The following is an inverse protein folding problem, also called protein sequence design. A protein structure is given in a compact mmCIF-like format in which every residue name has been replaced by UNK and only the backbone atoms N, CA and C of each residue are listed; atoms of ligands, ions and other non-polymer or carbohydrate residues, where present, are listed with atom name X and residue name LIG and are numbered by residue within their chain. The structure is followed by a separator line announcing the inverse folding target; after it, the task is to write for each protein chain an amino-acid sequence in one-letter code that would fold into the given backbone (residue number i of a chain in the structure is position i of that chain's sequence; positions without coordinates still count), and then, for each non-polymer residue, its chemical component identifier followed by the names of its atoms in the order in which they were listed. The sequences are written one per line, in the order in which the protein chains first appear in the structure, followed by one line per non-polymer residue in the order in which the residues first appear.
data_IF_278022076620
#
_entry.id   IF_278022076620
#
_cell.length_a   1.000
_cell.length_b   1.000
_cell.length_c   1.000
_cell.angle_alpha   90.00
_cell.angle_beta   90.00
_cell.angle_gamma   90.00
#
_symmetry.space_group_name_H-M   'P 1'
#
loop_
_entity.id
_entity.type
_entity.pdbx_description
1 polymer ?
#
# COMPACT_ATOMS: atom_id res chain seq x y z
N UNK A 1 2.72 -18.03 8.66
CA UNK A 1 1.80 -17.70 9.85
C UNK A 1 1.95 -15.88 9.81
N UNK A 2 1.02 -15.02 9.60
CA UNK A 2 1.05 -13.79 9.41
C UNK A 2 1.80 -13.07 10.21
N UNK A 3 2.14 -11.87 10.04
CA UNK A 3 2.87 -11.09 10.80
C UNK A 3 1.91 -10.65 12.27
N UNK A 4 2.49 -10.59 13.21
CA UNK A 4 1.77 -10.20 14.75
C UNK A 4 1.26 -9.01 14.77
N UNK A 5 1.65 -7.46 13.63
CA UNK A 5 1.32 -6.65 13.36
C UNK A 5 0.10 -6.56 12.96
N UNK A 6 0.09 -6.94 11.45
CA UNK A 6 -1.15 -7.89 10.93
C UNK A 6 -2.12 -8.09 11.55
N UNK A 7 -2.17 -9.35 12.37
CA UNK A 7 -2.81 -9.52 13.24
C UNK A 7 -3.95 -8.71 14.06
N UNK A 8 -2.71 -8.18 14.83
CA UNK A 8 -3.35 -6.74 15.81
C UNK A 8 -4.19 -5.80 14.58
N UNK A 9 -3.45 -5.45 13.59
CA UNK A 9 -4.18 -4.69 12.86
C UNK A 9 -5.72 -5.25 12.20
N UNK A 10 -5.80 -6.46 12.59
CA UNK A 10 -6.81 -7.26 11.73
C UNK A 10 -7.99 -7.65 12.86
N UNK A 11 -7.52 -7.36 14.24
CA UNK A 11 -8.18 -7.36 15.36
C UNK A 11 -8.69 -5.90 15.56
N UNK A 12 -8.21 -4.78 15.26
CA UNK A 12 -8.70 -3.28 15.79
C UNK A 12 -9.20 -2.78 14.86
N UNK A 13 -9.04 -3.30 13.47
CA UNK A 13 -9.49 -2.40 12.38
C UNK A 13 -10.42 -2.94 11.01
N UNK A 14 -9.92 -4.87 11.38
CA UNK A 14 -10.97 -5.71 10.34
C UNK A 14 -11.93 -6.12 11.56
N UNK A 15 -12.24 -6.63 11.98
CA UNK A 15 -13.03 -7.71 12.64
C UNK A 15 -13.98 -6.48 13.73
N UNK A 16 -13.02 -5.35 14.38
CA UNK A 16 -14.27 -4.62 15.06
C UNK A 16 -14.50 -3.68 13.95
N UNK A 17 -15.95 -3.64 14.06
CA UNK A 17 -17.03 -2.58 13.43
C UNK A 17 -16.67 -1.41 13.31
N UNK A 18 -16.54 -0.37 12.28
CA UNK A 18 -15.72 1.03 12.21
C UNK A 18 -15.61 1.75 13.26
N UNK A 19 -14.66 2.17 13.76
CA UNK A 19 -14.04 3.16 15.04
C UNK A 19 -14.96 4.32 14.91
N UNK A 20 -15.34 4.55 15.55
CA UNK A 20 -15.77 5.86 15.78
C UNK A 20 -14.69 6.90 16.45
N UNK A 21 -13.26 7.08 15.78
CA UNK A 21 -12.19 8.19 16.70
C UNK A 21 -12.50 9.14 15.16
N UNK A 22 -12.42 10.35 15.74
CA UNK A 22 -12.46 11.44 15.72
C UNK A 22 -11.25 11.46 14.62
N UNK A 23 -11.30 12.13 13.47
CA UNK A 23 -10.16 12.57 12.38
C UNK A 23 -9.08 13.99 12.54
N UNK A 24 -10.07 14.65 13.73
CA UNK A 24 -9.61 15.79 14.28
C UNK A 24 -9.42 15.60 15.74
N UNK A 25 -8.31 15.72 16.63
CA UNK A 25 -8.07 15.78 17.70
C UNK A 25 -7.64 16.90 18.45
N UNK A 26 -7.75 17.52 19.78
CA UNK A 26 -7.30 18.52 20.37
C UNK A 26 -6.03 18.25 20.65
N UNK A 27 -5.09 19.91 20.88
CA UNK A 27 -4.13 19.36 21.35
C UNK A 27 -3.90 19.16 22.93
N UNK A 28 -3.12 19.12 23.78
CA UNK A 28 -3.00 19.26 24.84
C UNK A 28 -2.83 20.66 25.33
N UNK A 29 -3.95 21.36 26.24
CA UNK A 29 -4.06 22.37 26.64
C UNK A 29 -4.65 23.24 25.42
N UNK A 30 -5.67 22.86 24.52
CA UNK A 30 -6.28 23.28 23.80
C UNK A 30 -7.61 24.49 24.56
N UNK A 31 -7.74 25.50 24.00
CA UNK A 31 -8.60 26.36 24.47
C UNK A 31 -10.19 25.85 24.30
N UNK A 32 -11.57 26.01 25.22
CA UNK A 32 -12.84 25.87 24.96
C UNK A 32 -12.80 26.37 23.30
N UNK A 33 -12.77 27.52 23.00
CA UNK A 33 -13.51 27.69 21.84
C UNK A 33 -12.31 26.71 20.36
N UNK A 34 -10.90 26.56 20.49
CA UNK A 34 -10.73 25.29 19.89
C UNK A 34 -11.81 24.02 19.51
N UNK A 35 -11.37 23.52 20.54
CA UNK A 35 -12.34 21.94 21.54
C UNK A 35 -13.39 22.49 20.61
N UNK A 36 -14.40 23.48 20.79
CA UNK A 36 -15.38 23.59 20.07
C UNK A 36 -15.55 23.35 18.39
N UNK A 37 -14.63 24.63 17.83
CA UNK A 37 -14.24 24.56 16.69
C UNK A 37 -13.79 23.43 15.83
N UNK A 38 -12.95 22.23 16.36
CA UNK A 38 -12.64 21.21 16.13
C UNK A 38 -13.79 20.04 16.13
N UNK A 39 -14.55 20.22 16.81
CA UNK A 39 -15.94 19.44 17.00
C UNK A 39 -17.02 19.71 15.94
N UNK A 40 -16.80 20.83 15.43
CA UNK A 40 -18.13 21.54 14.33
C UNK A 40 -16.95 21.45 13.05
N UNK A 41 -15.83 21.21 13.07
CA UNK A 41 -14.92 20.54 12.03
C UNK A 41 -14.56 19.56 11.48
N UNK A 42 -15.03 18.78 12.54
CA UNK A 42 -14.72 16.91 12.70
C UNK A 42 -16.57 16.64 12.14
N UNK A 43 -17.34 17.43 12.53
CA UNK A 43 -19.20 16.93 12.32
C UNK A 43 -19.35 17.38 10.66
N UNK A 44 -18.67 18.03 9.63
CA UNK A 44 -18.75 18.64 8.50
C UNK A 44 -17.95 17.13 7.73
N UNK A 45 -16.73 17.09 8.36
CA UNK A 45 -16.01 16.63 7.33
C UNK A 45 -16.37 14.95 7.32
N UNK A 46 -17.38 14.58 8.54
CA UNK A 46 -17.82 13.33 8.61
C UNK A 46 -19.15 13.06 8.58
N UNK A 47 -19.49 14.25 8.07
CA UNK A 47 -20.76 13.78 6.73
C UNK A 47 -20.80 13.77 5.57
N UNK A 48 -20.04 12.56 5.14
CA UNK A 48 -19.99 12.06 3.80
C UNK A 48 -21.32 12.00 3.28
N UNK A 49 -22.34 11.87 3.82
CA UNK A 49 -23.79 11.72 3.24
C UNK A 49 -24.14 12.92 2.70
N UNK A 50 -23.95 14.23 3.59
CA UNK A 50 -24.61 15.14 2.84
C UNK A 50 -23.07 16.18 2.47
N UNK A 51 -22.03 15.78 2.71
CA UNK A 51 -21.24 16.57 2.23
C UNK A 51 -19.63 15.66 1.84
N UNK A 52 -19.81 14.90 0.68
CA UNK A 52 -18.73 13.66 0.46
C UNK A 52 -17.49 14.60 0.31
N UNK A 53 -17.80 15.55 -0.20
CA UNK A 53 -16.61 16.58 -1.20
C UNK A 53 -15.91 17.25 -0.08
N UNK A 54 -16.15 17.13 1.43
CA UNK A 54 -15.53 17.46 2.47
C UNK A 54 -14.27 16.66 3.05
N UNK A 55 -14.52 15.18 2.77
CA UNK A 55 -13.35 13.99 3.55
C UNK A 55 -11.93 14.77 2.28
N UNK A 56 -12.70 14.43 1.00
CA UNK A 56 -11.51 14.72 -0.03
C UNK A 56 -11.08 16.09 -0.13
N UNK A 57 -11.92 17.29 0.46
CA UNK A 57 -11.09 18.30 0.63
C UNK A 57 -9.87 18.90 1.67
N UNK A 58 -10.25 18.40 2.77
CA UNK A 58 -9.44 18.05 4.24
C UNK A 58 -8.08 16.94 3.95
N UNK A 59 -8.74 16.22 2.79
CA UNK A 59 -7.43 14.80 2.26
C UNK A 59 -6.26 15.43 1.76
N UNK A 60 -6.79 16.46 0.59
CA UNK A 60 -5.69 17.37 0.03
C UNK A 60 -5.43 18.38 0.56
N UNK A 61 -5.36 18.67 1.67
CA UNK A 61 -4.85 19.95 2.41
C UNK A 61 -3.74 19.07 3.70
N UNK A 62 -3.95 17.53 3.63
CA UNK A 62 -2.93 16.85 4.80
C UNK A 62 -1.81 16.45 3.83
N UNK A 63 -1.24 17.67 3.93
CA UNK A 63 0.50 17.48 3.12
C UNK A 63 1.13 19.03 3.94
N UNK A 64 2.22 18.68 4.51
CA UNK A 64 3.43 19.90 4.90
C UNK A 64 2.72 20.55 6.43
N UNK A 65 1.89 20.54 6.86
CA UNK A 65 0.96 20.61 8.40
C UNK A 65 0.83 19.75 9.61
N UNK A 66 0.27 19.78 10.25
CA UNK A 66 -0.23 18.96 11.41
C UNK A 66 -1.62 18.96 10.76
N UNK A 67 -2.01 17.09 10.94
CA UNK A 67 -3.57 16.65 10.41
C UNK A 67 -4.51 17.72 11.32
N UNK A 68 -4.50 17.92 12.64
CA UNK A 68 -5.10 18.48 12.99
C UNK A 68 -5.51 19.82 12.58
N UNK A 69 -4.35 20.72 11.88
CA UNK A 69 -4.72 22.08 11.34
C UNK A 69 -5.51 21.31 9.82
N UNK A 70 -4.86 20.94 8.79
CA UNK A 70 -5.09 20.52 7.76
C UNK A 70 -7.15 20.11 7.68
N UNK A 71 -7.48 19.01 8.14
CA UNK A 71 -8.30 18.51 8.13
C UNK A 71 -9.36 19.88 8.63
N UNK A 72 -9.69 20.94 9.57
CA UNK A 72 -9.96 22.07 9.86
C UNK A 72 -10.29 23.33 8.66
N UNK A 73 -9.82 22.93 7.86
CA UNK A 73 -9.54 23.55 6.18
C UNK A 73 -11.12 24.02 5.83
N UNK A 74 -11.80 22.57 5.44
CA UNK A 74 -13.24 22.89 4.68
C UNK A 74 -14.42 23.59 5.75
N UNK A 75 -14.20 23.52 7.11
CA UNK A 75 -14.92 24.08 7.83
C UNK A 75 -14.72 25.43 8.04
N UNK A 76 -13.34 26.18 7.69
CA UNK A 76 -13.00 27.62 7.64
C UNK A 76 -13.52 27.85 6.64
N UNK A 77 -13.54 27.25 5.27
CA UNK A 77 -13.92 27.98 4.30
C UNK A 77 -15.97 27.96 4.73
N UNK A 78 -16.30 27.00 4.95
CA UNK A 78 -17.74 27.34 5.82
C UNK A 78 -18.38 28.58 6.18
N UNK A 79 -17.26 28.46 7.61
CA UNK A 79 -17.54 29.71 8.57
C UNK A 79 -17.08 31.34 7.40
N UNK A 80 -16.87 30.96 6.50
CA UNK A 80 -16.20 32.22 5.50
C UNK A 80 -17.39 32.48 4.64
N UNK A 81 -18.24 31.68 3.68
CA UNK A 81 -18.60 31.44 3.11
C UNK A 81 -20.08 31.31 3.58
N UNK A 82 -20.74 31.19 4.94
CA UNK A 82 -21.84 30.32 5.33
C UNK A 82 -22.38 29.23 4.74
N UNK A 83 -22.01 28.36 3.48
CA UNK A 83 -22.25 27.60 2.88
C UNK A 83 -20.92 26.57 2.81
N UNK A 84 -21.19 25.67 3.03
CA UNK A 84 -20.65 24.39 2.02
C UNK A 84 -21.40 23.28 1.21
N UNK A 85 -22.42 23.55 0.36
CA UNK A 85 -22.60 22.97 -0.23
C UNK A 85 -21.54 23.03 -1.70
N UNK A 86 -21.76 21.86 -2.69
CA UNK A 86 -20.36 22.09 -3.48
C UNK A 86 -20.72 23.04 -5.02
N UNK A 87 -22.20 23.10 -4.67
CA UNK A 87 -22.35 24.38 -6.08
C UNK A 87 -22.10 25.80 -5.53
N UNK A 88 -22.54 25.96 -4.29
CA UNK A 88 -21.66 27.09 -3.54
C UNK A 88 -20.37 27.64 -3.67
N UNK A 89 -19.60 26.23 -3.19
CA UNK A 89 -18.10 26.12 -3.70
C UNK A 89 -17.54 26.71 -5.02
N UNK A 90 -18.22 25.94 -6.15
CA UNK A 90 -17.88 26.28 -7.39
C UNK A 90 -18.46 27.36 -7.91
N UNK A 91 -18.74 28.25 -7.52
CA UNK A 91 -18.60 29.96 -7.92
C UNK A 91 -17.95 30.53 -7.33
N UNK A 92 -17.16 30.32 -6.80
CA UNK A 92 -16.19 30.85 -5.90
C UNK A 92 -15.33 31.22 -6.96
N UNK A 93 -14.21 32.36 -7.29
CA UNK A 93 -13.15 32.13 -7.84
C UNK A 93 -11.59 31.87 -7.17
N UNK A 94 -10.81 31.35 -7.86
CA UNK A 94 -9.62 31.24 -7.47
C UNK A 94 -8.78 32.20 -6.25
N UNK A 95 -9.44 33.47 -6.68
CA UNK A 95 -8.77 34.99 -5.84
C UNK A 95 -9.39 34.94 -4.99
N UNK A 96 -10.72 34.69 -4.35
CA UNK A 96 -11.27 34.48 -3.39
C UNK A 96 -10.66 33.34 -2.82
N UNK A 97 -10.42 32.33 -3.14
CA UNK A 97 -9.97 31.07 -2.16
C UNK A 97 -8.29 31.67 -1.70
N UNK A 98 -7.75 31.71 -2.59
CA UNK A 98 -6.43 32.74 -2.48
C UNK A 98 -6.22 33.62 -1.23
N UNK A 99 -7.83 34.73 -1.01
CA UNK A 99 -7.82 35.77 0.01
C UNK A 99 -8.11 34.76 1.14
N UNK A 100 -9.14 34.10 1.40
CA UNK A 100 -9.28 33.06 2.61
C UNK A 100 -8.36 32.73 3.21
N UNK A 101 -7.25 31.83 2.17
CA UNK A 101 -6.22 30.94 2.85
C UNK A 101 -5.40 31.72 3.51
N UNK A 102 -5.21 33.19 2.88
CA UNK A 102 -4.31 34.19 3.03
C UNK A 102 -4.92 35.04 4.15
N UNK A 103 -6.11 34.49 4.74
CA UNK A 103 -6.64 35.44 5.91
C UNK A 103 -5.53 36.13 6.74
N UNK A 104 -6.17 36.53 8.31
CA UNK A 104 -5.42 37.19 9.23
C UNK A 104 -4.63 36.15 9.78
N UNK A 105 -4.77 35.00 9.78
CA UNK A 105 -3.23 33.54 9.92
C UNK A 105 -3.51 33.01 9.01
N UNK A 106 -2.74 32.69 8.18
CA UNK A 106 -2.83 31.35 7.25
C UNK A 106 -3.42 30.09 7.84
N UNK A 107 -4.33 30.01 6.59
CA UNK A 107 -5.11 28.30 6.88
C UNK A 107 -3.71 27.01 6.58
N UNK A 108 -3.14 27.73 6.46
CA UNK A 108 -1.92 26.26 6.10
C UNK A 108 -0.67 26.87 5.76
N UNK A 109 0.35 26.14 5.66
CA UNK A 109 2.20 26.38 5.35
C UNK A 109 2.11 26.82 3.89
N UNK A 110 1.49 26.61 3.17
CA UNK A 110 1.26 27.03 1.84
C UNK A 110 0.75 27.37 1.03
N UNK A 111 -0.02 28.75 1.65
CA UNK A 111 -1.66 29.41 1.47
C UNK A 111 -1.92 29.22 -0.05
N UNK A 112 -1.51 29.53 -0.82
CA UNK A 112 -1.77 30.08 -2.57
C UNK A 112 -1.52 28.35 -2.91
N UNK A 113 -0.63 27.61 -2.89
CA UNK A 113 -0.56 26.63 -3.54
C UNK A 113 -1.68 25.57 -2.66
N UNK A 114 -2.48 25.62 -1.88
CA UNK A 114 -3.49 24.92 -1.08
C UNK A 114 -4.78 25.40 -1.78
N UNK A 115 -4.84 27.19 -1.10
CA UNK A 115 -6.03 27.73 -1.98
C UNK A 115 -5.96 26.81 -4.10
N UNK A 116 -4.98 26.72 -4.37
CA UNK A 116 -5.41 26.25 -5.73
C UNK A 116 -5.65 25.30 -5.41
N UNK A 117 -5.03 23.77 -5.09
CA UNK A 117 -5.28 22.73 -4.89
C UNK A 117 -7.01 22.49 -4.53
N UNK A 118 -7.37 23.33 -3.49
CA UNK A 118 -8.60 23.50 -2.99
C UNK A 118 -9.63 23.45 -3.98
N UNK A 119 -9.42 24.73 -4.76
CA UNK A 119 -9.91 25.34 -5.75
C UNK A 119 -10.39 24.52 -7.23
N UNK A 120 -9.00 23.90 -7.06
CA UNK A 120 -9.51 22.68 -8.68
C UNK A 120 -9.95 21.64 -8.13
N UNK A 121 -9.84 21.02 -6.62
CA UNK A 121 -11.01 20.18 -6.42
C UNK A 121 -12.38 20.42 -6.75
N UNK A 122 -12.68 21.20 -6.46
CA UNK A 122 -13.90 21.78 -6.66
C UNK A 122 -14.83 21.99 -7.93
N UNK A 123 -13.57 22.25 -8.48
CA UNK A 123 -13.76 22.48 -10.32
C UNK A 123 -14.44 21.08 -10.45
N UNK A 124 -13.03 20.50 -10.47
CA UNK A 124 -13.02 18.58 -10.88
C UNK A 124 -14.40 18.34 -10.56
N UNK A 125 -14.80 18.05 -9.13
CA UNK A 125 -15.80 17.54 -8.57
C UNK A 125 -17.33 17.90 -10.10
N UNK A 126 -17.23 19.31 -9.64
CA UNK A 126 -18.68 19.25 -10.41
C UNK A 126 -18.59 19.31 -12.39
N UNK A 127 -17.18 19.81 -12.82
CA UNK A 127 -16.94 19.88 -13.98
C UNK A 127 -16.87 18.38 -14.87
N UNK A 128 -16.75 17.48 -13.97
CA UNK A 128 -16.60 15.59 -14.45
C UNK A 128 -17.56 14.81 -14.84
N UNK A 129 -17.68 14.71 -15.71
CA UNK A 129 -18.85 13.75 -16.30
C UNK A 129 -19.03 12.98 -15.31
N UNK A 130 -17.93 12.10 -14.88
CA UNK A 130 -18.70 11.16 -13.97
C UNK A 130 -19.36 11.58 -12.40
N UNK A 131 -18.07 12.42 -11.82
CA UNK A 131 -18.48 12.74 -10.48
C UNK A 131 -20.08 13.38 -10.67
N UNK A 132 -20.08 15.10 -11.51
CA UNK A 132 -21.17 15.60 -12.06
C UNK A 132 -21.79 16.36 -10.23
N UNK A 133 -20.24 16.96 -9.28
CA UNK A 133 -21.30 17.47 -8.47
C UNK A 133 -21.13 16.45 -6.85
N UNK A 134 -20.65 15.29 -7.68
CA UNK A 134 -20.78 13.91 -6.34
C UNK A 134 -19.56 13.41 -6.20
N UNK A 135 -18.65 13.75 -5.19
CA UNK A 135 -17.56 13.22 -4.95
C UNK A 135 -17.59 12.01 -4.26
N UNK A 136 -18.96 11.04 -3.68
CA UNK A 136 -19.18 9.98 -3.26
C UNK A 136 -18.89 9.15 -4.29
N UNK A 137 -19.31 9.10 -5.60
CA UNK A 137 -19.08 8.07 -6.77
C UNK A 137 -17.90 7.99 -6.83
N UNK A 138 -16.76 8.48 -5.82
CA UNK A 138 -15.51 8.08 -6.05
C UNK A 138 -15.32 6.46 -5.55
N UNK A 139 -16.46 6.09 -4.22
CA UNK A 139 -16.12 5.22 -3.39
C UNK A 139 -17.84 4.65 -3.48
N UNK A 140 -19.00 4.73 -4.42
CA UNK A 140 -20.13 4.16 -4.71
C UNK A 140 -20.20 3.19 -5.26
N UNK A 141 -20.77 2.19 -5.20
CA UNK A 141 -21.27 1.23 -5.53
C UNK A 141 -20.17 -0.18 -5.49
N UNK A 142 -19.40 -0.39 -4.50
CA UNK A 142 -18.57 -0.84 -3.96
C UNK A 142 -17.25 -1.70 -4.56
N UNK A 143 -16.90 -0.46 -5.25
CA UNK A 143 -15.59 -0.45 -6.58
C UNK A 143 -14.37 -1.31 -6.53
N UNK A 144 -13.65 -1.58 -6.94
CA UNK A 144 -12.25 -1.98 -6.30
C UNK A 144 -11.29 -0.97 -5.92
N UNK A 145 -10.58 -1.61 -5.16
CA UNK A 145 -9.34 -0.64 -4.21
C UNK A 145 -8.93 0.20 -5.73
N UNK A 146 -8.03 -0.49 -6.55
CA UNK A 146 -7.65 -0.22 -7.86
C UNK A 146 -8.13 1.62 -8.45
N UNK A 147 -9.29 1.25 -8.33
CA UNK A 147 -10.35 2.65 -9.17
C UNK A 147 -10.77 3.71 -8.07
N UNK A 148 -10.59 3.18 -7.03
CA UNK A 148 -11.09 4.08 -5.58
C UNK A 148 -9.80 4.99 -5.99
N UNK A 149 -8.37 4.03 -5.99
CA UNK A 149 -6.98 5.49 -5.37
C UNK A 149 -6.48 5.93 -7.02
N UNK A 150 -6.99 5.30 -8.01
CA UNK A 150 -6.78 6.21 -9.15
C UNK A 150 -7.81 7.53 -9.30
N UNK A 151 -9.39 6.91 -8.74
CA UNK A 151 -10.31 8.34 -9.21
C UNK A 151 -9.34 9.34 -8.00
N UNK A 152 -9.00 8.91 -6.76
CA UNK A 152 -8.28 9.73 -5.71
C UNK A 152 -6.82 10.66 -6.95
N UNK A 153 -6.03 9.38 -7.41
CA UNK A 153 -5.01 10.45 -7.80
C UNK A 153 -4.96 11.72 -8.97
N UNK A 154 -6.33 11.12 -9.55
CA UNK A 154 -6.88 12.13 -10.81
C UNK A 154 -6.91 13.85 -10.14
N UNK A 155 -6.76 13.85 -8.79
CA UNK A 155 -7.08 15.27 -8.00
C UNK A 155 -5.71 15.98 -8.00
N UNK A 156 -5.23 17.34 -8.27
CA UNK A 156 -4.66 18.01 -8.22
C UNK A 156 -3.98 17.82 -6.98
N UNK A 157 -2.75 17.98 -6.17
CA UNK A 157 -1.91 17.74 -5.19
C UNK A 157 -2.48 16.14 -4.28
N UNK A 158 -3.24 15.35 -4.87
CA UNK A 158 -3.37 14.09 -3.76
C UNK A 158 -2.16 13.24 -4.48
N UNK A 159 -1.49 13.43 -3.71
CA UNK A 159 0.06 12.11 -3.77
C UNK A 159 -0.47 10.82 -3.29
N UNK A 160 0.54 10.00 -3.95
CA UNK A 160 0.20 8.08 -3.53
C UNK A 160 0.06 8.71 -2.01
N UNK A 161 0.48 8.97 -0.90
CA UNK A 161 -0.02 8.98 0.23
C UNK A 161 -1.47 9.45 1.06
N UNK A 162 -1.97 10.40 0.07
CA UNK A 162 -3.08 11.11 0.02
C UNK A 162 -4.05 9.71 -0.77
N UNK A 163 -3.71 9.43 -1.99
CA UNK A 163 -4.93 8.62 -2.48
C UNK A 163 -4.68 7.17 -1.66
N UNK A 164 -3.70 6.44 -0.62
CA UNK A 164 -4.19 5.48 -0.10
C UNK A 164 -4.68 5.46 0.70
N UNK A 165 -4.43 6.81 1.71
CA UNK A 165 -4.84 7.63 2.92
C UNK A 165 -7.07 7.53 3.21
N UNK A 166 -7.22 7.74 1.71
CA UNK A 166 -8.58 8.16 1.35
C UNK A 166 -9.33 6.84 1.78
N UNK A 167 -9.31 6.22 0.68
CA UNK A 167 -9.79 4.30 1.13
C UNK A 167 -9.70 3.66 2.74
N UNK A 168 -8.42 4.26 3.13
CA UNK A 168 -8.29 3.36 4.23
C UNK A 168 -9.43 4.22 5.41
N UNK A 169 -9.19 6.00 5.53
CA UNK A 169 -10.11 6.08 6.20
C UNK A 169 -11.51 5.65 5.93
N UNK A 170 -12.21 5.72 4.67
CA UNK A 170 -13.36 5.55 4.15
C UNK A 170 -13.76 3.88 4.78
N UNK A 171 -12.82 2.98 4.61
CA UNK A 171 -12.80 1.40 5.21
C UNK A 171 -12.83 1.52 6.67
N UNK A 172 -12.24 2.60 7.52
CA UNK A 172 -12.12 2.14 8.85
C UNK A 172 -12.89 2.82 9.62
N UNK A 173 -13.42 4.22 9.50
CA UNK A 173 -14.04 5.26 9.77
C UNK A 173 -15.28 5.25 9.84
N UNK A 174 -15.91 4.79 7.99
CA UNK A 174 -17.47 5.42 7.68
C UNK A 174 -18.06 3.91 7.27
N UNK A 175 -16.68 2.38 7.29
CA UNK A 175 -17.70 1.42 6.80
C UNK A 175 -17.91 1.37 5.41
N UNK A 176 -17.36 2.23 4.62
CA UNK A 176 -17.55 1.99 3.15
C UNK A 176 -16.77 0.58 2.43
N UNK A 177 -17.18 -0.29 1.82
CA UNK A 177 -16.57 -1.63 1.69
C UNK A 177 -16.46 -1.26 0.08
N UNK A 178 -14.90 -2.21 -0.02
CA UNK A 178 -14.55 -2.31 -1.85
C UNK A 178 -15.26 -3.99 -2.21
N UNK A 179 -14.42 -4.14 -3.31
CA UNK A 179 -14.94 -5.46 -3.64
C UNK A 179 -13.04 -6.14 -3.58
N UNK A 180 -12.63 -5.63 -3.51
CA UNK A 180 -11.29 -5.88 -2.60
C UNK A 180 -10.58 -4.77 -1.61
N UNK A 181 -9.61 -5.13 -1.34
CA UNK A 181 -8.49 -3.98 -0.60
C UNK A 181 -7.57 -3.86 -0.95
N UNK A 182 -6.62 -4.73 -1.66
CA UNK A 182 -5.08 -5.22 -2.69
C UNK A 182 -4.68 -3.86 -3.05
N UNK A 183 -5.31 -3.32 -3.48
CA UNK A 183 -4.44 -1.48 -4.28
C UNK A 183 -4.73 -0.47 -2.88
N UNK A 184 -5.04 -0.83 -1.88
CA UNK A 184 -4.81 -0.41 -1.10
C UNK A 184 -3.32 -0.27 -0.30
N UNK A 185 -2.51 0.34 -0.11
CA UNK A 185 -1.50 0.21 0.40
C UNK A 185 -1.73 1.29 1.57
N UNK A 186 -0.05 1.06 2.57
CA UNK A 186 0.33 1.33 3.60
C UNK A 186 0.93 3.23 3.02
N UNK A 187 0.84 4.32 3.41
CA UNK A 187 1.09 5.61 3.18
C UNK A 187 2.63 6.02 4.28
N UNK A 188 3.55 5.57 3.89
CA UNK A 188 4.23 6.01 4.63
C UNK A 188 4.86 7.12 4.94
N UNK A 189 4.98 7.53 6.75
CA UNK A 189 5.50 8.64 6.97
C UNK A 189 5.91 8.32 7.98
N UNK A 190 6.60 9.50 8.55
CA UNK A 190 7.89 9.89 9.77
C UNK A 190 7.40 9.00 10.96
N UNK A 191 6.32 8.30 10.96
CA UNK A 191 5.73 8.03 12.13
C UNK A 191 5.99 6.16 11.74
N UNK A 192 5.61 5.72 10.75
CA UNK A 192 4.77 4.56 10.16
C UNK A 192 6.55 3.98 9.55
N UNK A 193 7.81 4.85 8.76
CA UNK A 193 8.95 4.27 8.57
C UNK A 193 10.00 3.65 9.71
N UNK A 194 9.53 4.94 11.06
CA UNK A 194 10.51 4.48 11.77
C UNK A 194 10.01 3.35 12.59
N UNK A 195 8.68 3.06 12.97
CA UNK A 195 8.08 1.88 13.64
C UNK A 195 8.22 0.60 12.51
N UNK A 196 8.56 0.96 10.94
CA UNK A 196 8.95 -0.24 10.00
C UNK A 196 10.20 -0.79 10.27
N UNK A 197 11.28 0.28 10.61
CA UNK A 197 12.90 0.26 11.35
C UNK A 197 13.03 -0.49 12.25
N UNK A 198 12.41 -0.23 13.30
CA UNK A 198 12.01 -0.45 14.81
C UNK A 198 11.88 -1.97 15.21
N UNK A 199 11.02 -2.22 14.22
CA UNK A 199 9.88 -3.85 14.25
C UNK A 199 10.91 -4.75 13.77
N UNK A 200 11.93 -3.93 12.63
CA UNK A 200 12.89 -4.79 12.03
C UNK A 200 11.88 -5.32 10.77
N UNK A 201 11.23 -4.63 10.15
CA UNK A 201 10.66 -5.32 9.00
C UNK A 201 11.64 -4.44 8.09
N UNK A 202 12.10 -2.86 8.09
CA UNK A 202 12.81 -2.39 6.98
C UNK A 202 13.99 -1.89 7.54
N UNK A 203 15.61 -1.96 6.68
CA UNK A 203 16.45 -1.76 7.11
C UNK A 203 16.30 -0.34 7.20
N UNK A 204 17.66 0.70 8.10
CA UNK A 204 17.74 1.71 7.88
C UNK A 204 18.17 2.00 6.72
N UNK A 205 17.57 3.15 5.84
CA UNK A 205 18.11 3.74 4.42
C UNK A 205 18.29 5.12 4.95
N UNK A 206 19.60 5.19 4.28
CA UNK A 206 19.72 7.04 4.18
C UNK A 206 18.66 7.82 3.02
N UNK A 207 18.30 7.25 2.05
CA UNK A 207 17.75 7.71 1.00
C UNK A 207 15.83 7.64 1.61
N UNK A 208 15.00 8.87 1.90
CA UNK A 208 13.49 8.92 1.88
C UNK A 208 12.99 8.01 1.52
N UNK A 209 13.13 8.55 -0.18
CA UNK A 209 12.21 7.56 -1.60
C UNK A 209 12.20 5.85 -1.45
N UNK A 210 13.52 5.88 -1.12
CA UNK A 210 14.19 4.61 -1.23
C UNK A 210 13.20 3.35 0.03
N UNK A 211 13.51 4.24 1.06
CA UNK A 211 12.78 3.99 2.42
C UNK A 211 11.62 3.64 2.26
N UNK A 212 10.83 4.57 1.24
CA UNK A 212 9.19 4.56 1.32
C UNK A 212 8.82 3.40 0.50
N UNK A 213 9.68 3.41 -0.53
CA UNK A 213 9.65 1.53 -1.48
C UNK A 213 9.43 0.91 -0.44
N UNK A 214 10.42 0.57 -0.28
CA UNK A 214 11.02 -0.75 0.95
C UNK A 214 9.48 -0.75 2.15
N UNK A 215 9.25 0.29 2.78
CA UNK A 215 7.92 0.03 3.66
C UNK A 215 6.95 -0.88 3.05
N UNK A 216 6.41 0.00 1.43
CA UNK A 216 5.10 -0.67 0.94
C UNK A 216 5.56 -1.78 0.25
N UNK A 217 6.55 -2.40 -0.51
CA UNK A 217 7.00 -3.93 -0.52
C UNK A 217 6.89 -4.60 0.56
N UNK A 218 7.38 -4.50 1.50
CA UNK A 218 7.00 -4.89 3.26
C UNK A 218 5.83 -4.94 3.50
N UNK A 219 5.01 -4.44 3.28
CA UNK A 219 3.79 -4.30 3.89
C UNK A 219 2.70 -5.30 2.86
N UNK A 220 2.81 -5.19 1.88
CA UNK A 220 2.24 -5.68 0.61
C UNK A 220 2.83 -7.36 0.84
N UNK A 221 4.17 -7.55 1.31
CA UNK A 221 4.34 -9.03 1.38
C UNK A 221 4.15 -9.23 3.13
N UNK A 222 3.66 -8.58 3.64
CA UNK A 222 3.04 -9.39 5.02
C UNK A 222 1.79 -8.92 5.28
N UNK A 223 0.90 -8.50 4.25
CA UNK A 223 -0.36 -8.45 4.33
C UNK A 223 -0.70 -7.90 2.65
N UNK A 224 -1.10 -9.03 2.14
CA UNK A 224 -0.85 -9.27 0.39
C UNK A 224 -2.81 -8.52 -0.04
N UNK A 225 -3.30 -9.22 1.08
CA UNK A 225 -5.05 -8.56 0.98
C UNK A 225 -5.58 -7.57 0.94
N UNK A 226 -4.79 -6.43 2.13
CA UNK A 226 -4.76 -5.77 2.61
C UNK A 226 -3.58 -5.10 2.83
N UNK A 227 -2.64 -4.65 1.72
CA UNK A 227 -1.40 -3.57 2.73
C UNK A 227 -1.55 -2.47 3.92
N UNK A 228 -2.83 -1.88 2.95
CA UNK A 228 -2.75 -0.42 4.32
C UNK A 228 -3.14 -0.53 5.42
N UNK A 229 -4.29 -2.23 5.61
CA UNK A 229 -4.78 -2.25 7.01
C UNK A 229 -3.69 -2.32 7.99
N UNK A 230 -2.73 -2.24 7.88
CA UNK A 230 -1.56 -1.93 9.29
C UNK A 230 -1.49 -0.17 9.46
N UNK A 231 -1.38 0.69 8.68
CA UNK A 231 -1.27 2.21 8.37
C UNK A 231 -1.48 2.81 9.82
N UNK A 232 -3.05 2.40 10.27
CA UNK A 232 -3.81 3.33 11.25
C UNK A 232 -2.84 2.96 12.53
N UNK A 233 -2.83 1.54 12.46
CA UNK A 233 -1.98 0.70 13.65
C UNK A 233 -0.70 1.28 13.99
N UNK A 234 -0.07 1.47 12.59
CA UNK A 234 1.47 1.96 13.03
C UNK A 234 1.38 3.63 13.42
N UNK A 235 0.83 3.71 12.53
CA UNK A 235 0.93 6.19 12.93
C UNK A 235 0.41 5.79 14.10
N UNK A 236 -0.60 5.24 14.98
CA UNK A 236 -0.94 5.33 16.34
C UNK A 236 -0.02 4.85 17.20
N UNK A 237 0.32 4.06 17.07
CA UNK A 237 2.01 3.26 17.73
C UNK A 237 3.34 4.81 17.54
N UNK A 238 3.51 4.80 16.14
CA UNK A 238 4.73 5.94 16.21
C UNK A 238 4.23 7.00 16.75
N UNK A 239 3.43 7.30 16.81
CA UNK A 239 2.66 8.77 17.77
C UNK A 239 2.87 8.51 19.09
N UNK A 240 2.12 7.55 19.43
CA UNK A 240 2.04 7.62 21.12
C UNK A 240 3.03 7.07 21.92
N UNK A 241 3.68 5.84 21.60
CA UNK A 241 4.34 4.86 21.93
C UNK A 241 6.10 5.03 21.73
N UNK A 242 6.13 4.80 20.07
CA UNK A 242 7.51 4.72 19.28
C UNK A 242 7.91 6.33 19.29
N UNK A 243 8.34 6.94 20.01
CA UNK A 243 8.71 8.42 19.95
C UNK A 243 10.13 8.41 19.02
N UNK A 244 10.52 9.79 18.87
CA UNK A 244 11.81 9.18 18.14
C UNK A 244 12.78 9.47 19.58
N UNK A 245 12.64 10.31 20.15
CA UNK A 245 13.14 9.85 21.67
C UNK A 245 12.30 9.55 22.66
N UNK A 246 12.78 8.89 23.78
CA UNK A 246 12.50 8.26 24.69
C UNK A 246 11.26 7.61 24.24
N UNK A 247 11.30 6.46 23.64
CA UNK A 247 9.92 5.71 23.07
C UNK A 247 9.20 4.74 24.26
N UNK A 248 8.03 4.72 24.75
CA UNK A 248 7.47 4.21 25.56
C UNK A 248 7.31 2.34 25.45
N UNK A 249 8.56 2.07 25.13
CA UNK A 249 8.59 0.59 25.26
C UNK A 249 7.58 -0.64 25.79
N UNK A 250 7.98 0.14 26.93
CA UNK A 250 7.42 -1.35 28.28
C UNK A 250 5.85 -1.43 27.79
N UNK A 251 5.01 -0.43 27.33
CA UNK A 251 3.61 0.12 27.38
C UNK A 251 3.26 -0.17 25.88
N UNK A 252 4.35 -0.45 25.01
CA UNK A 252 3.87 -0.16 23.99
C UNK A 252 3.11 -1.56 22.80
N UNK A 253 2.60 -1.31 22.29
CA UNK A 253 1.68 -2.80 22.03
C UNK A 253 2.38 -3.70 20.86
N UNK A 254 3.48 -3.32 20.49
CA UNK A 254 4.30 -3.95 19.67
C UNK A 254 5.55 -4.88 20.35
N UNK A 255 5.45 -4.03 21.74
CA UNK A 255 6.99 -4.49 22.42
C UNK A 255 7.51 -5.93 22.67
N UNK A 256 6.48 -7.12 23.00
CA UNK A 256 7.01 -8.40 22.57
C UNK A 256 7.56 -9.15 20.87
N UNK A 257 7.29 -8.33 20.14
CA UNK A 257 7.69 -8.69 18.56
C UNK A 257 8.69 -7.60 18.43
N UNK A 258 9.05 -6.71 18.87
CA UNK A 258 9.40 -5.76 18.43
C UNK A 258 10.57 -5.85 18.25
N UNK A 259 11.93 -5.56 17.22
CA UNK A 259 13.48 -6.24 17.16
C UNK A 259 13.96 -5.03 17.68
N UNK A 260 13.86 -3.64 18.44
CA UNK A 260 13.74 -2.90 18.47
C UNK A 260 15.11 -2.07 18.13
N UNK A 261 15.37 -2.06 16.84
CA UNK A 261 15.87 -1.52 15.66
C UNK A 261 16.11 0.10 15.97
N UNK A 262 17.48 0.58 16.72
CA UNK A 262 17.60 1.88 17.23
C UNK A 262 18.12 2.67 16.13
N UNK A 263 17.81 3.62 15.31
CA UNK A 263 19.30 4.23 14.60
C UNK A 263 20.28 4.92 15.52
N UNK A 264 21.34 4.44 14.95
CA UNK A 264 22.69 4.77 15.15
C UNK A 264 23.02 6.16 14.85
N UNK A 265 22.10 7.26 15.22
CA UNK A 265 21.82 8.80 14.62
C UNK A 265 23.59 9.32 14.70
N UNK A 266 24.71 8.95 15.34
CA UNK A 266 25.76 9.32 15.71
C UNK A 266 27.08 8.43 15.48
N UNK A 267 27.06 7.42 14.54
CA UNK A 267 28.00 7.11 14.15
C UNK A 267 28.21 5.99 12.69
N UNK A 268 28.71 6.23 12.10
CA UNK A 268 29.71 5.23 10.90
C UNK A 268 29.80 3.93 11.21
N UNK A 269 29.71 3.61 12.77
CA UNK A 269 30.22 2.17 12.89
C UNK A 269 28.78 1.63 12.75
N UNK A 270 28.73 0.29 12.14
CA UNK A 270 27.84 -1.06 12.05
C UNK A 270 27.34 -0.86 13.52
N UNK A 271 26.13 -1.23 13.47
CA UNK A 271 25.10 -1.65 14.78
C UNK A 271 26.19 -2.84 15.88
N UNK A 272 26.76 -1.59 16.99
CA UNK A 272 26.82 -2.89 18.07
C UNK A 272 26.17 -3.87 18.10
N UNK A 273 26.03 -5.15 17.92
CA UNK A 273 25.47 -6.59 18.54
C UNK A 273 24.87 -5.96 19.75
N UNK A 274 23.69 -5.96 19.90
CA UNK A 274 22.61 -6.31 20.97
C UNK A 274 22.61 -7.72 21.33
N UNK A 275 22.87 -8.34 22.05
CA UNK A 275 23.07 -9.50 22.38
C UNK A 275 21.53 -9.88 21.49
N UNK A 276 21.62 -10.99 21.18
CA UNK A 276 20.72 -11.64 20.47
C UNK A 276 19.94 -12.16 21.63
N UNK A 277 18.32 -12.00 21.38
CA UNK A 277 17.88 -12.71 22.63
C UNK A 277 17.97 -13.97 21.86
N UNK A 278 18.08 -15.55 22.42
CA UNK A 278 18.14 -16.86 22.19
C UNK A 278 16.71 -17.09 21.07
N UNK A 279 16.48 -16.77 20.41
CA UNK A 279 15.40 -17.50 19.50
C UNK A 279 14.96 -18.62 19.65
N UNK A 280 16.06 -19.48 19.52
CA UNK A 280 15.68 -20.67 19.77
C UNK A 280 14.77 -21.37 21.26
N UNK A 281 15.76 -20.68 21.94
CA UNK A 281 15.43 -20.79 23.31
C UNK A 281 13.73 -20.49 23.55
N UNK A 282 13.35 -19.16 23.32
CA UNK A 282 11.82 -18.09 23.40
C UNK A 282 10.80 -19.27 22.62
N UNK A 283 11.52 -19.59 21.32
CA UNK A 283 10.17 -20.55 20.49
C UNK A 283 10.00 -22.13 20.98
N UNK A 284 11.04 -22.75 21.89
CA UNK A 284 11.43 -23.72 23.13
C UNK A 284 10.47 -23.26 24.30
N UNK A 285 10.42 -22.28 24.88
CA UNK A 285 9.53 -21.51 26.09
C UNK A 285 8.23 -21.93 25.26
N UNK A 286 7.89 -21.39 24.25
CA UNK A 286 6.68 -21.09 23.24
C UNK A 286 5.62 -22.37 22.92
N UNK A 287 6.47 -23.47 22.51
CA UNK A 287 6.05 -24.81 22.57
C UNK A 287 5.84 -25.25 23.39
N UNK A 288 6.83 -25.42 24.46
CA UNK A 288 5.67 -26.38 25.80
C UNK A 288 5.03 -25.39 26.49
N UNK A 289 4.90 -23.76 25.94
CA UNK A 289 3.55 -23.29 26.47
C UNK A 289 1.92 -23.91 25.73
N UNK A 290 2.30 -24.04 24.48
CA UNK A 290 1.11 -24.56 23.40
C UNK A 290 0.58 -25.87 23.65
N UNK A 291 1.58 -26.90 24.07
CA UNK A 291 1.61 -27.85 24.26
C UNK A 291 0.79 -28.45 25.42
N UNK A 292 1.25 -27.59 26.94
CA UNK A 292 0.31 -27.15 27.90
C UNK A 292 -0.95 -27.22 27.83
N UNK A 293 -1.45 -26.14 26.40
CA UNK A 293 -2.47 -25.78 26.33
C UNK A 293 -3.29 -26.15 25.15
N UNK A 294 -3.22 -27.63 24.76
CA UNK A 294 -3.66 -28.15 23.70
C UNK A 294 -4.62 -28.79 24.38
N UNK A 295 -6.26 -28.23 24.35
CA UNK A 295 -7.78 -29.29 24.26
C UNK A 295 -8.11 -29.05 23.03
N UNK A 296 -8.58 -29.83 22.22
CA UNK A 296 -10.21 -29.57 21.52
C UNK A 296 -10.37 -28.50 20.09
N UNK A 297 -9.83 -29.34 18.86
CA UNK A 297 -11.17 -29.81 17.93
C UNK A 297 -10.13 -29.85 16.76
N UNK A 298 -10.70 -30.73 15.82
CA UNK A 298 -10.68 -31.23 14.62
C UNK A 298 -11.71 -31.32 13.80
N UNK A 299 -11.95 -30.91 12.33
CA UNK A 299 -12.98 -32.02 11.83
C UNK A 299 -12.35 -31.30 9.91
N UNK A 300 -12.60 -31.94 9.04
CA UNK A 300 -12.46 -32.61 8.01
C UNK A 300 -12.55 -31.71 6.40
N UNK A 301 -11.68 -32.28 5.10
CA UNK A 301 -11.58 -31.60 3.85
C UNK A 301 -12.17 -32.68 3.24
N UNK A 302 -13.25 -32.99 1.49
CA UNK A 302 -13.31 -33.94 1.02
C UNK A 302 -12.15 -33.85 -0.41
N UNK A 303 -12.11 -35.71 -0.90
CA UNK A 303 -11.73 -36.23 -2.28
C UNK A 303 -12.21 -35.37 -3.60
N UNK A 304 -11.83 -34.80 -4.50
CA UNK A 304 -12.19 -34.86 -5.77
C UNK A 304 -11.59 -34.92 -6.80
N UNK A 305 -10.43 -35.45 -7.14
CA UNK A 305 -9.43 -35.49 -8.22
C UNK A 305 -9.30 -36.96 -8.65
N UNK A 306 -10.00 -37.37 -9.48
CA UNK A 306 -9.40 -38.11 -10.51
C UNK A 306 -10.17 -37.61 -11.71
N UNK A 307 -9.91 -37.52 -12.94
CA UNK A 307 -9.97 -37.70 -14.49
C UNK A 307 -8.89 -37.07 -15.39
N UNK A 308 -8.18 -38.01 -16.08
CA UNK A 308 -6.85 -37.74 -16.75
C UNK A 308 -7.65 -37.37 -18.00
N UNK A 309 -7.21 -36.79 -19.02
CA UNK A 309 -7.37 -36.17 -20.79
C UNK A 309 -6.13 -36.30 -21.67
N UNK A 310 -6.45 -36.88 -23.13
CA UNK A 310 -5.66 -37.40 -23.77
C UNK A 310 -4.80 -36.38 -24.18
N UNK A 311 -4.06 -36.70 -25.71
CA UNK A 311 -2.56 -35.91 -26.47
C UNK A 311 -3.46 -35.24 -27.44
N UNK A 312 -4.35 -35.48 -28.21
CA UNK A 312 -5.36 -34.90 -29.05
C UNK A 312 -5.56 -33.52 -28.48
N UNK A 313 -6.10 -33.23 -26.99
CA UNK A 313 -6.96 -31.98 -26.29
C UNK A 313 -5.58 -31.17 -26.33
N UNK A 314 -4.34 -31.38 -26.40
CA UNK A 314 -3.04 -30.64 -25.51
C UNK A 314 -2.94 -29.24 -27.41
N UNK A 315 -2.70 -30.49 -28.71
CA UNK A 315 -2.69 -29.21 -29.70
C UNK A 315 -3.68 -28.46 -30.04
N UNK A 316 -4.82 -28.99 -29.96
CA UNK A 316 -5.95 -27.62 -30.06
C UNK A 316 -5.77 -26.65 -28.99
N UNK A 317 -5.63 -27.03 -27.57
CA UNK A 317 -5.45 -26.38 -26.73
C UNK A 317 -4.14 -25.09 -27.01
N UNK A 318 -3.06 -25.48 -27.52
CA UNK A 318 -2.03 -24.54 -27.97
C UNK A 318 -2.15 -23.13 -28.62
N UNK A 319 -3.08 -23.57 -29.94
CA UNK A 319 -3.84 -23.30 -31.10
C UNK A 319 -4.76 -22.34 -30.82
N UNK A 320 -5.32 -22.34 -29.49
CA UNK A 320 -6.82 -21.67 -28.81
C UNK A 320 -5.68 -20.68 -27.92
N UNK A 321 -4.67 -21.01 -27.54
CA UNK A 321 -4.00 -19.99 -26.53
C UNK A 321 -3.25 -19.02 -27.26
N UNK A 322 -2.78 -19.46 -28.63
CA UNK A 322 -2.25 -18.58 -29.79
C UNK A 322 -2.69 -17.55 -30.02
N UNK A 323 -4.19 -18.42 -30.51
CA UNK A 323 -5.30 -17.24 -30.88
C UNK A 323 -5.81 -16.06 -30.32
N UNK A 324 -5.90 -16.36 -28.62
CA UNK A 324 -6.49 -15.47 -27.85
C UNK A 324 -5.07 -14.35 -27.55
N UNK A 325 -4.08 -14.95 -27.33
CA UNK A 325 -2.78 -14.50 -27.06
C UNK A 325 -2.67 -12.89 -28.59
N UNK A 326 -2.85 -13.34 -29.89
CA UNK A 326 -3.38 -12.65 -30.96
C UNK A 326 -3.89 -11.71 -31.17
N UNK A 327 -5.09 -12.07 -30.58
CA UNK A 327 -6.36 -11.32 -30.18
C UNK A 327 -6.58 -10.21 -29.18
N UNK A 328 -5.66 -10.24 -28.13
CA UNK A 328 -5.31 -9.53 -26.98
C UNK A 328 -4.23 -9.00 -27.42
N UNK A 329 -3.44 -8.61 -28.23
CA UNK A 329 -2.39 -8.17 -28.68
C UNK A 329 -3.11 -7.07 -29.42
N UNK A 330 -4.06 -7.33 -30.39
CA UNK A 330 -4.48 -6.52 -31.67
C UNK A 330 -5.52 -6.11 -31.44
N UNK A 331 -6.57 -6.29 -29.80
CA UNK A 331 -7.58 -5.74 -30.05
C UNK A 331 -6.87 -4.91 -28.68
N UNK A 332 -5.79 -4.79 -27.56
CA UNK A 332 -5.54 -4.11 -26.74
C UNK A 332 -4.58 -3.02 -26.84
N UNK A 333 -3.26 -3.35 -27.96
CA UNK A 333 -2.57 -2.10 -27.71
C UNK A 333 -1.83 -2.02 -26.42
N UNK A 334 -1.44 -3.35 -25.68
CA UNK A 334 -0.66 -3.18 -24.51
C UNK A 334 0.49 -2.35 -24.46
N UNK A 335 0.66 -1.84 -23.13
CA UNK A 335 2.19 -0.61 -22.73
C UNK A 335 3.21 -1.33 -22.65
N UNK A 336 4.26 -0.54 -22.84
CA UNK A 336 5.52 -1.38 -22.48
C UNK A 336 5.53 -1.75 -20.71
N UNK A 337 4.69 -1.31 -20.11
CA UNK A 337 4.68 -1.52 -19.05
C UNK A 337 3.74 -2.90 -18.40
N UNK A 338 2.99 -2.96 -19.06
CA UNK A 338 1.81 -3.91 -18.83
C UNK A 338 2.57 -5.36 -19.45
N UNK A 339 3.73 -5.56 -19.62
CA UNK A 339 4.69 -6.90 -20.40
C UNK A 339 5.76 -6.93 -18.58
N UNK A 340 5.86 -6.05 -17.51
CA UNK A 340 6.91 -5.55 -16.90
C UNK A 340 7.18 -6.38 -15.80
N UNK A 341 6.21 -7.39 -15.89
CA UNK A 341 6.23 -8.60 -14.54
C UNK A 341 7.34 -9.56 -14.88
N UNK A 342 7.98 -10.48 -13.52
CA UNK A 342 8.55 -11.75 -14.21
C UNK A 342 8.05 -12.40 -15.07
N UNK A 343 7.23 -12.52 -16.22
CA UNK A 343 6.72 -13.17 -17.17
C UNK A 343 7.19 -11.85 -18.27
N UNK A 344 7.58 -10.77 -18.38
CA UNK A 344 8.53 -10.00 -19.40
C UNK A 344 10.03 -10.58 -19.47
N UNK A 345 10.40 -10.93 -18.06
CA UNK A 345 11.94 -11.42 -17.96
C UNK A 345 12.05 -12.78 -18.71
N UNK A 346 10.98 -13.64 -18.37
CA UNK A 346 10.63 -14.88 -18.69
C UNK A 346 10.59 -14.53 -20.48
N UNK A 347 9.80 -14.73 -20.97
CA UNK A 347 9.56 -13.83 -22.19
C UNK A 347 10.89 -13.66 -22.52
N UNK A 348 11.09 -12.57 -22.59
CA UNK A 348 12.76 -11.88 -23.19
C UNK A 348 13.68 -12.28 -23.49
N UNK A 349 13.75 -13.57 -21.83
CA UNK A 349 14.94 -14.50 -22.12
C UNK A 349 14.99 -15.64 -22.82
N UNK A 350 13.57 -15.97 -23.72
CA UNK A 350 12.82 -17.34 -24.42
C UNK A 350 12.85 -16.51 -26.22
N UNK A 351 13.08 -15.36 -26.37
CA UNK A 351 13.24 -14.76 -27.19
C UNK A 351 14.71 -14.43 -28.18
N UNK A 352 15.37 -15.03 -26.90
CA UNK A 352 16.72 -15.01 -27.05
C UNK A 352 17.43 -16.13 -27.68
N UNK A 353 17.70 -15.63 -29.04
CA UNK A 353 18.29 -16.56 -29.94
C UNK A 353 19.97 -16.57 -29.75
N UNK A 354 20.59 -15.69 -28.66
CA UNK A 354 21.95 -16.07 -28.53
C UNK A 354 21.90 -16.82 -27.73
N UNK A 355 21.05 -17.26 -26.48
CA UNK A 355 20.95 -18.82 -25.65
C UNK A 355 20.70 -19.58 -26.65
N UNK A 356 20.13 -20.27 -27.41
CA UNK A 356 19.92 -21.11 -28.13
C UNK A 356 19.09 -22.10 -27.35
N UNK A 357 17.98 -21.74 -26.67
CA UNK A 357 16.91 -22.77 -26.01
C UNK A 357 15.85 -22.36 -26.38
N UNK A 358 15.13 -23.26 -26.52
CA UNK A 358 13.90 -23.36 -26.70
C UNK A 358 12.87 -23.25 -25.61
N UNK A 359 12.23 -22.45 -25.54
CA UNK A 359 11.08 -22.10 -24.10
C UNK A 359 10.34 -23.19 -23.95
N UNK A 360 9.30 -24.00 -24.23
CA UNK A 360 9.08 -24.44 -24.37
C UNK A 360 9.85 -26.03 -23.70
N UNK A 361 10.57 -26.32 -24.05
CA UNK A 361 11.90 -27.28 -23.60
C UNK A 361 12.43 -26.88 -22.32
N UNK A 362 12.81 -25.82 -21.84
CA UNK A 362 13.03 -25.01 -21.26
C UNK A 362 12.41 -25.19 -19.79
N UNK A 363 11.25 -24.94 -19.94
CA UNK A 363 9.84 -24.72 -18.82
C UNK A 363 9.33 -26.29 -18.79
N UNK A 364 9.33 -27.18 -19.32
CA UNK A 364 8.96 -27.84 -19.05
C UNK A 364 10.49 -29.28 -18.44
N UNK A 365 11.43 -29.10 -18.56
CA UNK A 365 12.25 -30.11 -17.88
C UNK A 365 12.72 -29.23 -16.84
N UNK A 366 13.29 -29.58 -15.63
CA UNK A 366 13.73 -28.44 -14.52
C UNK A 366 15.62 -29.20 -14.95
N UNK A 367 15.89 -30.20 -15.40
CA UNK A 367 17.29 -30.31 -15.53
C UNK A 367 18.01 -29.26 -16.73
N UNK A 368 17.05 -28.86 -17.54
CA UNK A 368 17.31 -27.45 -18.44
C UNK A 368 17.39 -26.26 -17.95
N UNK A 369 16.91 -25.99 -16.66
CA UNK A 369 17.26 -24.95 -15.73
C UNK A 369 18.43 -24.68 -15.34
N UNK A 370 19.79 -25.62 -14.96
CA UNK A 370 20.80 -25.43 -15.06
C UNK A 370 21.95 -25.58 -16.00
N UNK A 371 20.88 -25.79 -17.02
CA UNK A 371 21.55 -25.24 -19.03
C UNK A 371 21.57 -24.10 -19.00
N UNK A 372 19.87 -23.60 -18.58
CA UNK A 372 19.77 -22.01 -18.79
C UNK A 372 20.95 -21.22 -17.81
N UNK A 373 21.09 -21.70 -16.63
CA UNK A 373 21.60 -20.71 -15.72
C UNK A 373 22.94 -20.24 -16.49
N UNK A 374 23.64 -21.54 -16.98
CA UNK A 374 25.32 -21.62 -17.20
C UNK A 374 25.64 -20.42 -18.65
N UNK A 375 24.03 -20.75 -19.51
CA UNK A 375 23.94 -19.86 -20.61
C UNK A 375 24.13 -18.64 -20.13
N UNK A 376 22.95 -18.47 -19.01
CA UNK A 376 22.89 -16.54 -18.95
C UNK A 376 24.37 -16.52 -18.38
N UNK A 377 24.68 -16.96 -17.35
CA UNK A 377 26.22 -16.42 -16.92
C UNK A 377 27.08 -15.79 -17.74
N UNK A 378 27.44 -16.83 -18.65
CA UNK A 378 28.25 -17.03 -19.51
C UNK A 378 27.46 -15.83 -20.44
N UNK A 379 26.51 -15.51 -21.12
CA UNK A 379 26.25 -14.35 -21.55
C UNK A 379 26.07 -12.86 -20.56
N UNK A 380 26.15 -13.16 -19.80
CA UNK A 380 25.93 -11.32 -19.11
C UNK A 380 27.54 -11.34 -19.06
N UNK A 381 28.58 -12.26 -18.58
CA UNK A 381 30.37 -12.54 -18.52
C UNK A 381 30.45 -11.33 -20.40
N UNK A 382 30.36 -12.18 -21.02
CA UNK A 382 30.95 -11.53 -22.27
C UNK A 382 29.92 -10.08 -22.94
N UNK A 383 28.34 -10.02 -22.21
CA UNK A 383 27.84 -8.99 -22.84
C UNK A 383 27.69 -7.55 -22.16
N UNK A 384 28.30 -7.96 -20.51
CA UNK A 384 27.76 -6.95 -19.64
C UNK A 384 28.95 -6.86 -18.94
N UNK A 385 29.77 -5.51 -18.66
CA UNK A 385 30.92 -4.83 -17.59
C UNK A 385 30.41 -5.42 -15.89
N UNK A 386 30.01 -6.07 -15.74
CA UNK A 386 29.34 -6.48 -14.28
C UNK A 386 30.16 -7.19 -13.36
N UNK A 387 30.08 -7.35 -12.19
CA UNK A 387 30.83 -7.87 -11.36
C UNK A 387 30.59 -9.69 -11.03
N UNK A 388 31.10 -10.45 -10.83
CA UNK A 388 30.73 -11.70 -10.60
C UNK A 388 29.40 -11.98 -9.92
N UNK A 389 30.09 -11.84 -8.61
CA UNK A 389 28.87 -11.52 -7.83
C UNK A 389 27.80 -10.58 -8.23
N UNK A 390 26.94 -9.91 -9.33
CA UNK A 390 26.05 -9.64 -9.43
C UNK A 390 25.61 -10.71 -10.69
N UNK A 391 26.88 -11.15 -11.59
CA UNK A 391 26.29 -11.58 -12.65
C UNK A 391 25.81 -13.20 -12.17
N UNK A 392 26.02 -13.53 -11.43
CA UNK A 392 25.38 -14.86 -10.73
C UNK A 392 24.17 -14.45 -10.14
N UNK A 393 24.19 -13.37 -9.59
CA UNK A 393 22.74 -13.00 -8.17
C UNK A 393 21.80 -12.77 -9.80
N UNK A 394 22.07 -12.47 -10.61
CA UNK A 394 21.04 -12.03 -11.95
C UNK A 394 20.74 -13.19 -12.55
N UNK A 395 21.90 -14.05 -12.64
CA UNK A 395 21.47 -15.73 -13.38
C UNK A 395 20.56 -16.37 -12.63
N UNK A 396 20.77 -16.53 -11.47
CA UNK A 396 20.14 -16.96 -10.42
C UNK A 396 18.80 -16.61 -10.22
N UNK A 397 18.28 -14.58 -10.56
CA UNK A 397 17.14 -14.50 -10.40
C UNK A 397 15.88 -15.06 -11.50
N UNK A 398 16.89 -15.01 -12.85
CA UNK A 398 15.88 -15.37 -13.87
C UNK A 398 15.87 -17.04 -13.92
N UNK A 399 16.59 -17.94 -13.10
CA UNK A 399 16.37 -19.14 -13.70
C UNK A 399 14.84 -19.33 -12.29
N UNK A 400 15.09 -18.24 -11.43
CA UNK A 400 13.69 -18.51 -10.22
C UNK A 400 12.54 -18.42 -10.95
N UNK A 401 12.96 -17.25 -11.66
CA UNK A 401 11.65 -16.55 -13.00
C UNK A 401 11.03 -17.97 -13.04
N UNK A 402 11.45 -18.32 -14.21
CA UNK A 402 11.06 -19.33 -14.53
C UNK A 402 10.57 -20.78 -13.87
N UNK A 403 11.34 -20.74 -12.94
CA UNK A 403 10.72 -22.19 -11.56
C UNK A 403 9.45 -21.18 -11.67
N UNK A 404 9.03 -20.22 -10.59
CA UNK A 404 7.96 -19.58 -10.46
C UNK A 404 6.67 -19.51 -11.70
N UNK A 405 7.00 -19.50 -12.83
CA UNK A 405 6.17 -19.83 -14.01
C UNK A 405 6.17 -20.72 -14.04
N UNK A 406 7.00 -21.70 -14.41
CA UNK A 406 5.97 -23.01 -14.51
C UNK A 406 5.59 -23.97 -13.33
N UNK A 407 5.98 -23.54 -11.63
CA UNK A 407 5.20 -23.44 -10.77
C UNK A 407 3.86 -23.05 -11.17
N UNK A 408 3.47 -21.84 -11.60
CA UNK A 408 2.73 -20.88 -11.72
C UNK A 408 1.57 -21.92 -12.45
N UNK A 409 2.38 -22.29 -13.59
CA UNK A 409 1.59 -22.94 -15.31
C UNK A 409 1.21 -24.68 -14.28
N UNK A 410 2.18 -25.17 -13.49
CA UNK A 410 1.38 -26.59 -12.94
C UNK A 410 0.76 -26.41 -11.81
N UNK A 411 0.74 -25.48 -10.77
CA UNK A 411 -0.33 -25.18 -9.84
C UNK A 411 -2.10 -24.54 -10.00
N UNK A 412 -1.90 -24.06 -11.56
CA UNK A 412 -2.89 -23.52 -12.36
C UNK A 412 -3.63 -25.38 -13.14
N UNK A 413 -2.75 -26.03 -13.28
CA UNK A 413 -3.50 -27.12 -14.03
C UNK A 413 -4.05 -26.40 -15.51
N UNK A 414 -2.92 -25.80 -15.82
CA UNK A 414 -3.96 -25.15 -16.96
C UNK A 414 -3.12 -26.54 -18.34
N UNK A 415 -4.01 -27.58 -18.14
CA UNK A 415 -4.21 -28.58 -19.03
C UNK A 415 -4.55 -27.81 -20.89
#
# INVERSE_FOLDING_TARGET
MAHPMVELARKEYFLNSHKNVNLITNKAGASFKDIVFNAEAEKLVRNIKKYPHALLLASLMDSGVDANVAWTIPYRVYETLGSFNIDDLYIIPLNEYVKMFNGKQNWHRYPNNKAEVFYNAVQKIVDDDYLKGDASKIWEGKPSSYNVVLRCLDFKGCGFKIANMIPNILYRYFGIEFSDYSYIDIAPDVHINRVFHRVGLVPYLRDSEIEKIYTICRARDISPEFPGLMDGLCWEVGRNYCKVNNPKCPSCPFDYFCEKKFDNVYSDKPIKKFNKPDFEKRMSEMREYLQQNKSKKEDKLPAIYDRIRTPEDFEENAKILKKQYGDYIKKREPTKKDLETPFIDAVFITNNSQLGLDFYETIISEEKFDEYYKKLVEYFTNTKNWTETLIQYRAKYYVNCLRKFKGFLDTHKLN
#
